data_IF_912427735049
#
_entry.id   IF_912427735049
#
_cell.length_a   1.000
_cell.length_b   1.000
_cell.length_c   1.000
_cell.angle_alpha   90.00
_cell.angle_beta   90.00
_cell.angle_gamma   90.00
#
_symmetry.space_group_name_H-M   'P 1'
#
loop_
_entity.id
_entity.type
_entity.pdbx_description
1 polymer ?
#
# COMPACT_ATOMS: atom_id res chain seq x y z
N UNK A 1 -24.74 -25.51 25.85
CA UNK A 1 -23.88 -24.51 26.58
C UNK A 1 -23.85 -23.45 26.16
N UNK A 2 -24.61 -22.25 26.80
CA UNK A 2 -25.14 -20.71 26.44
C UNK A 2 -23.36 -20.42 27.15
N UNK A 3 -22.94 -19.52 25.84
CA UNK A 3 -21.93 -18.65 26.48
C UNK A 3 -22.98 -17.33 27.41
N UNK A 4 -22.89 -17.20 28.29
CA UNK A 4 -23.65 -15.79 29.00
C UNK A 4 -23.21 -14.64 28.19
N UNK A 5 -24.62 -13.62 27.77
CA UNK A 5 -24.05 -12.68 27.14
C UNK A 5 -23.70 -11.34 27.85
N UNK A 6 -22.84 -11.97 29.17
CA UNK A 6 -22.10 -10.89 29.83
C UNK A 6 -20.40 -11.24 29.13
N UNK A 7 -19.67 -12.59 29.55
CA UNK A 7 -18.53 -13.10 29.20
C UNK A 7 -18.51 -12.87 27.49
N UNK A 8 -19.27 -12.58 26.77
CA UNK A 8 -19.37 -12.27 25.26
C UNK A 8 -19.04 -10.52 25.54
N UNK A 9 -19.82 -9.57 26.41
CA UNK A 9 -19.17 -8.22 26.21
C UNK A 9 -18.25 -8.18 26.80
N UNK A 10 -17.87 -8.20 27.69
CA UNK A 10 -16.45 -8.47 28.50
C UNK A 10 -15.37 -8.80 27.67
N UNK A 11 -15.50 -10.17 26.78
CA UNK A 11 -14.30 -10.45 26.05
C UNK A 11 -14.38 -9.57 24.74
N UNK A 12 -15.71 -8.46 23.97
CA UNK A 12 -15.68 -7.51 23.52
C UNK A 12 -14.77 -6.44 23.77
N UNK A 13 -15.16 -6.07 24.81
CA UNK A 13 -14.19 -4.99 25.24
C UNK A 13 -12.74 -4.97 25.46
N UNK A 14 -12.39 -6.47 26.03
CA UNK A 14 -10.93 -6.32 26.65
C UNK A 14 -10.27 -6.57 24.69
N UNK A 15 -10.99 -7.03 23.82
CA UNK A 15 -10.54 -6.70 22.33
C UNK A 15 -10.59 -6.05 21.73
N UNK A 16 -11.53 -4.96 22.11
CA UNK A 16 -11.85 -3.41 21.42
C UNK A 16 -10.28 -2.59 22.35
N UNK A 17 -9.73 -2.66 23.44
CA UNK A 17 -9.24 -2.38 24.14
C UNK A 17 -7.62 -2.86 24.14
N UNK A 18 -7.30 -4.14 23.69
CA UNK A 18 -5.97 -4.37 23.20
C UNK A 18 -5.88 -3.48 21.55
N UNK A 19 -6.98 -4.01 21.13
CA UNK A 19 -7.08 -2.80 19.53
C UNK A 19 -6.40 -1.51 19.47
N UNK A 20 -7.25 -1.16 20.36
CA UNK A 20 -6.50 0.52 20.66
C UNK A 20 -5.34 0.93 21.22
N UNK A 21 -4.92 0.01 21.79
CA UNK A 21 -3.54 0.30 22.58
C UNK A 21 -2.57 -0.28 21.48
N UNK A 22 -2.94 -1.43 20.13
CA UNK A 22 -2.33 -1.79 19.53
C UNK A 22 -2.08 -0.22 18.04
N UNK A 23 -3.60 0.15 17.75
CA UNK A 23 -3.25 1.27 16.87
C UNK A 23 -2.25 2.59 17.54
N UNK A 24 -2.45 2.55 18.53
CA UNK A 24 -1.71 4.23 19.77
C UNK A 24 -0.13 3.42 19.54
N UNK A 25 0.35 2.21 19.85
CA UNK A 25 1.73 2.39 19.95
C UNK A 25 2.31 2.09 18.32
N UNK A 26 1.31 1.54 17.34
CA UNK A 26 1.76 1.70 15.71
C UNK A 26 1.73 2.95 15.39
N UNK A 27 0.78 4.03 15.93
CA UNK A 27 0.72 5.68 15.56
C UNK A 27 1.97 6.35 15.53
N UNK A 28 2.32 5.81 17.13
CA UNK A 28 3.64 6.34 17.85
C UNK A 28 4.96 5.82 17.82
N UNK A 29 5.14 4.56 16.86
CA UNK A 29 6.25 4.21 15.59
C UNK A 29 6.09 4.65 14.65
N UNK A 30 4.91 5.09 14.13
CA UNK A 30 5.16 5.74 12.41
C UNK A 30 5.46 7.40 12.73
N UNK A 31 4.89 8.06 13.62
CA UNK A 31 5.59 9.42 14.37
C UNK A 31 6.88 9.29 14.66
N UNK A 32 7.76 8.42 15.26
CA UNK A 32 9.33 8.23 15.49
C UNK A 32 9.60 7.96 14.05
N UNK A 33 9.26 6.96 13.87
CA UNK A 33 9.88 6.73 11.69
C UNK A 33 9.35 8.05 10.82
N UNK A 34 8.79 8.64 10.81
CA UNK A 34 8.25 10.29 10.50
C UNK A 34 9.42 10.72 10.83
N UNK A 35 9.45 11.21 12.31
CA UNK A 35 10.63 12.12 12.67
C UNK A 35 12.32 11.80 12.13
N UNK A 36 12.73 10.25 12.16
CA UNK A 36 13.52 9.99 11.94
C UNK A 36 14.07 9.74 10.04
N UNK A 37 12.79 9.59 9.77
CA UNK A 37 13.55 9.73 8.17
C UNK A 37 12.79 11.30 7.47
N UNK A 38 12.31 12.08 7.98
CA UNK A 38 12.06 13.63 7.96
C UNK A 38 11.10 13.58 7.18
N UNK A 39 10.09 12.67 6.46
CA UNK A 39 8.83 12.02 5.96
C UNK A 39 7.74 12.55 7.22
N UNK A 40 6.72 13.13 6.74
CA UNK A 40 5.16 13.30 6.62
C UNK A 40 4.70 12.32 5.82
N UNK A 41 3.54 11.55 6.81
CA UNK A 41 2.49 10.25 6.03
C UNK A 41 1.38 11.25 6.36
N UNK A 42 0.80 11.33 5.11
CA UNK A 42 -0.56 12.40 5.29
C UNK A 42 -1.92 11.21 5.16
N UNK A 43 -2.65 11.11 6.19
CA UNK A 43 -3.76 10.68 6.18
C UNK A 43 -5.09 11.83 5.64
N UNK A 44 -5.73 11.19 4.92
CA UNK A 44 -6.15 12.48 3.88
C UNK A 44 -5.76 12.99 2.84
N UNK A 45 -5.59 12.33 1.58
CA UNK A 45 -4.94 13.28 0.43
C UNK A 45 -6.19 13.82 0.03
N UNK A 46 -5.76 15.34 0.06
CA UNK A 46 -6.60 15.78 -1.32
C UNK A 46 -5.59 15.84 -2.51
N UNK A 47 -6.01 15.68 -3.75
CA UNK A 47 -5.54 15.60 -4.84
C UNK A 47 -5.07 17.23 -5.37
N UNK A 48 -6.14 18.15 -4.83
CA UNK A 48 -6.17 19.49 -5.49
C UNK A 48 -5.21 20.56 -4.44
N UNK A 49 -4.96 20.00 -3.17
CA UNK A 49 -3.96 20.77 -2.91
C UNK A 49 -2.63 20.59 -3.06
N UNK A 50 -2.11 22.32 -3.38
CA UNK A 50 -0.60 22.51 -3.87
C UNK A 50 0.62 22.61 -2.66
N UNK A 51 0.01 22.94 -1.40
CA UNK A 51 0.91 23.33 -0.59
C UNK A 51 1.91 22.13 0.31
N UNK A 52 1.83 21.07 -0.60
CA UNK A 52 3.15 20.33 0.46
C UNK A 52 4.46 20.47 0.02
N UNK A 53 4.55 19.43 0.88
CA UNK A 53 6.54 20.22 1.27
C UNK A 53 6.69 18.91 0.33
N UNK A 54 8.14 19.59 -0.43
CA UNK A 54 9.29 18.97 -1.37
C UNK A 54 9.51 17.37 -0.86
N UNK A 55 9.13 16.01 -0.96
CA UNK A 55 9.48 14.69 -0.75
C UNK A 55 7.80 14.46 -0.02
N UNK A 56 7.51 14.64 0.41
CA UNK A 56 6.22 14.56 1.73
C UNK A 56 5.53 13.23 0.31
N UNK A 57 4.95 12.21 1.48
CA UNK A 57 4.64 11.16 1.24
C UNK A 57 3.50 10.96 1.46
N UNK A 58 2.35 10.49 0.85
CA UNK A 58 1.02 10.07 0.60
C UNK A 58 0.91 8.41 0.68
N UNK A 59 -0.10 8.09 0.82
CA UNK A 59 -0.62 6.54 0.56
C UNK A 59 -2.02 6.49 -0.42
N UNK A 60 -1.69 6.12 -1.45
CA UNK A 60 -3.29 5.69 -2.04
C UNK A 60 -3.67 4.45 -1.87
N UNK A 61 -4.61 3.80 -1.65
CA UNK A 61 -4.71 2.84 -1.17
C UNK A 61 -5.05 1.85 -2.08
N UNK A 62 -4.40 0.17 -1.91
CA UNK A 62 -3.92 -0.74 -2.30
C UNK A 62 -2.56 -0.94 -2.06
N UNK A 63 -1.92 -0.50 -1.00
CA UNK A 63 -0.12 -0.01 -0.85
C UNK A 63 0.43 0.47 -1.89
N UNK A 64 -0.10 1.52 -2.57
CA UNK A 64 0.99 2.14 -3.46
C UNK A 64 1.61 3.43 -2.44
N UNK A 65 2.33 3.90 -2.50
CA UNK A 65 2.90 5.44 -2.04
C UNK A 65 2.88 6.78 -2.74
N UNK A 66 2.56 7.58 -3.12
CA UNK A 66 3.37 8.86 -3.84
C UNK A 66 4.10 10.09 -3.12
N UNK A 67 4.76 10.67 -3.56
CA UNK A 67 5.54 11.38 -3.25
C UNK A 67 5.36 12.45 -3.85
N UNK A 68 5.03 13.92 -3.27
CA UNK A 68 4.85 15.57 -3.94
C UNK A 68 6.57 16.21 -4.28
N UNK A 69 6.46 16.37 -5.58
CA UNK A 69 7.74 16.75 -6.10
C UNK A 69 8.07 18.17 -6.09
N UNK A 70 9.11 18.79 -6.27
CA UNK A 70 9.55 20.20 -6.47
C UNK A 70 8.69 20.80 -7.60
N UNK A 71 8.04 19.78 -9.14
CA UNK A 71 7.08 20.14 -9.80
C UNK A 71 5.86 20.57 -9.58
N UNK A 72 5.64 20.66 -8.25
CA UNK A 72 3.74 20.95 -7.48
C UNK A 72 3.22 19.39 -7.93
N UNK A 73 3.95 18.28 -8.12
CA UNK A 73 3.37 17.08 -8.79
C UNK A 73 2.86 15.94 -7.59
N UNK A 74 2.22 14.99 -7.61
CA UNK A 74 2.42 14.33 -7.24
C UNK A 74 2.75 12.69 -8.06
N UNK A 75 4.04 11.78 -7.27
CA UNK A 75 4.32 10.84 -8.45
C UNK A 75 4.91 9.74 -7.48
N UNK A 76 4.25 8.62 -7.98
CA UNK A 76 4.93 7.35 -8.06
C UNK A 76 5.90 7.09 -7.17
N UNK A 77 5.89 6.77 -5.57
CA UNK A 77 7.28 6.31 -4.64
C UNK A 77 7.58 4.64 -5.37
N UNK A 78 7.18 4.42 -6.35
CA UNK A 78 7.54 2.98 -6.73
C UNK A 78 8.88 2.51 -6.89
N UNK A 79 10.45 2.55 -6.22
CA UNK A 79 11.35 2.43 -6.26
C UNK A 79 12.18 2.71 -7.69
N UNK A 80 11.46 4.14 -7.75
CA UNK A 80 12.16 4.69 -8.75
C UNK A 80 11.65 4.36 -10.14
N UNK A 81 10.38 4.01 -10.27
CA UNK A 81 9.49 3.81 -11.65
C UNK A 81 8.79 4.92 -12.16
N UNK A 82 9.34 5.58 -13.30
CA UNK A 82 8.49 6.54 -13.49
C UNK A 82 7.74 6.15 -14.70
N UNK A 83 7.43 4.96 -15.21
CA UNK A 83 6.24 4.69 -16.66
C UNK A 83 6.63 3.05 -16.21
N UNK A 84 4.74 2.60 -16.31
CA UNK A 84 4.68 1.02 -16.96
C UNK A 84 3.57 1.28 -18.08
N UNK A 85 4.10 0.73 -19.47
CA UNK A 85 3.57 0.34 -20.16
C UNK A 85 3.42 -1.32 -20.65
N UNK A 86 2.81 -1.64 -21.94
CA UNK A 86 2.92 -2.96 -22.45
C UNK A 86 3.26 -2.47 -23.47
N UNK A 87 4.35 -3.47 -24.52
CA UNK A 87 4.60 -3.82 -25.39
C UNK A 87 4.40 -4.93 -26.04
N UNK A 88 3.33 -5.27 -26.45
CA UNK A 88 2.89 -6.83 -26.87
C UNK A 88 2.98 -7.83 -26.08
N UNK A 89 3.71 -9.08 -25.82
CA UNK A 89 3.31 -9.76 -24.39
C UNK A 89 4.30 -9.55 -23.01
N UNK A 90 5.07 -8.03 -23.51
CA UNK A 90 5.73 -7.98 -22.63
C UNK A 90 5.92 -6.65 -21.54
N UNK A 91 5.44 -6.40 -20.82
CA UNK A 91 5.88 -5.31 -19.55
C UNK A 91 7.21 -4.75 -19.94
N UNK A 92 6.95 -3.10 -19.69
CA UNK A 92 7.76 -2.58 -19.70
C UNK A 92 7.81 -1.50 -18.89
N UNK A 93 8.97 -1.20 -17.94
CA UNK A 93 9.19 -0.75 -16.94
C UNK A 93 10.25 0.34 -16.93
N UNK A 94 9.53 1.85 -17.39
CA UNK A 94 11.00 2.45 -17.37
C UNK A 94 11.15 3.28 -15.51
N UNK A 95 12.13 3.37 -15.60
CA UNK A 95 12.83 4.45 -14.55
C UNK A 95 13.47 5.71 -14.14
N UNK A 96 13.31 6.39 -13.09
CA UNK A 96 13.61 7.97 -13.18
C UNK A 96 15.04 8.16 -13.79
N UNK A 97 15.79 7.11 -13.77
CA UNK A 97 16.98 7.14 -14.73
C UNK A 97 17.14 6.92 -15.76
N UNK A 98 16.22 6.60 -16.66
CA UNK A 98 15.96 6.11 -17.88
C UNK A 98 16.28 5.10 -18.42
N UNK A 99 16.28 3.78 -17.10
CA UNK A 99 16.74 2.64 -17.44
C UNK A 99 15.12 2.09 -17.69
N UNK A 100 15.03 1.10 -18.73
CA UNK A 100 13.93 0.60 -19.14
C UNK A 100 14.05 -1.14 -18.77
N UNK A 101 13.14 -1.15 -17.76
CA UNK A 101 12.97 -3.24 -17.61
C UNK A 101 12.27 -3.94 -18.50
N UNK A 102 12.55 -4.51 -18.94
CA UNK A 102 11.53 -5.55 -19.72
C UNK A 102 11.32 -6.78 -19.13
N UNK A 103 9.93 -7.45 -18.75
CA UNK A 103 9.86 -8.81 -18.49
C UNK A 103 8.83 -9.15 -19.42
N UNK A 104 8.94 -10.56 -19.59
CA UNK A 104 8.23 -11.01 -20.92
C UNK A 104 6.44 -12.21 -19.64
N UNK A 105 5.56 -11.73 -20.41
CA UNK A 105 4.54 -12.55 -19.64
C UNK A 105 4.29 -13.76 -19.63
N UNK A 106 4.97 -14.44 -19.57
CA UNK A 106 4.71 -16.18 -20.31
C UNK A 106 3.26 -16.78 -19.70
N UNK A 107 2.87 -16.54 -21.10
CA UNK A 107 1.48 -16.75 -21.02
C UNK A 107 1.29 -18.22 -19.85
N UNK A 108 0.53 -18.42 -18.77
CA UNK A 108 0.36 -19.48 -18.54
C UNK A 108 0.42 -20.81 -19.39
N UNK A 109 0.60 -21.57 -19.26
CA UNK A 109 0.66 -22.77 -20.39
C UNK A 109 -0.52 -23.05 -19.45
N UNK A 110 -2.25 -23.12 -20.53
CA UNK A 110 -3.58 -23.20 -20.41
C UNK A 110 -3.11 -25.10 -19.37
N UNK A 111 -3.67 -25.01 -17.92
CA UNK A 111 -3.40 -25.61 -16.85
C UNK A 111 -4.48 -26.83 -18.16
N UNK A 112 -4.16 -28.15 -17.94
CA UNK A 112 -4.90 -29.43 -18.70
C UNK A 112 -6.09 -29.66 -17.72
N UNK A 113 -7.62 -29.63 -18.13
CA UNK A 113 -8.62 -29.18 -17.74
C UNK A 113 -8.71 -30.92 -16.43
N UNK A 114 -8.35 -30.54 -15.08
CA UNK A 114 -8.84 -31.46 -14.18
C UNK A 114 -9.99 -32.03 -14.42
N UNK A 115 -9.83 -33.34 -14.72
CA UNK A 115 -11.11 -33.85 -14.68
C UNK A 115 -11.71 -34.21 -12.84
N UNK A 116 -12.76 -33.54 -12.27
CA UNK A 116 -13.16 -33.74 -11.54
C UNK A 116 -14.36 -34.68 -11.85
N UNK A 117 -13.68 -35.73 -11.16
CA UNK A 117 -14.79 -37.18 -10.76
C UNK A 117 -15.59 -37.11 -9.45
N UNK A 118 -16.94 -36.65 -9.59
CA UNK A 118 -17.37 -36.72 -8.09
C UNK A 118 -17.57 -38.12 -7.70
N UNK A 119 -17.57 -38.04 -6.70
CA UNK A 119 -18.05 -39.25 -5.21
C UNK A 119 -19.13 -39.36 -4.86
#
# INVERSE_FOLDING_TARGET
>A
MQLDENSSAMLIDHITDTLETMATDFNDRLADLEALAGVKVLEGFDEDQTNYRVGQLCTVGGGSLLQWTAEKKWRPVVNGIEKVWFEGDTLMIERWDGTIQKSQIKKATRAKPVKVETV
#
